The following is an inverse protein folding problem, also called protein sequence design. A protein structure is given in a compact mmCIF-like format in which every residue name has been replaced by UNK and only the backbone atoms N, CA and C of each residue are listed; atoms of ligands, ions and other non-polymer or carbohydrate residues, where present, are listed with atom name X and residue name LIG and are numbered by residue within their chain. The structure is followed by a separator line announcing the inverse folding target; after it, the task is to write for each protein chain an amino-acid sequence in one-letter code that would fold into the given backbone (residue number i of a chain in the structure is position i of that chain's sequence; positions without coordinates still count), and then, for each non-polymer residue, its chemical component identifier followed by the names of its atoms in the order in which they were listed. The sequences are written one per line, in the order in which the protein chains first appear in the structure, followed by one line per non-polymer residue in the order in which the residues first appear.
data_IF_955397373565
#
_entry.id   IF_955397373565
#
_cell.length_a   1.000
_cell.length_b   1.000
_cell.length_c   1.000
_cell.angle_alpha   90.00
_cell.angle_beta   90.00
_cell.angle_gamma   90.00
#
_symmetry.space_group_name_H-M   'P 1'
#
loop_
_entity.id
_entity.type
_entity.pdbx_description
1 polymer ?
#
# COMPACT_ATOMS: atom_id res chain seq x y z
N UNK A 1 7.73 11.28 -1.08
CA UNK A 1 6.94 10.56 0.43
C UNK A 1 7.98 10.95 1.21
N UNK A 2 7.63 12.26 1.69
CA UNK A 2 9.09 12.05 3.26
C UNK A 2 8.76 11.19 4.03
N UNK A 3 9.80 10.72 5.13
CA UNK A 3 9.78 9.38 6.31
C UNK A 3 8.59 10.11 7.25
N UNK A 4 9.08 11.28 7.43
CA UNK A 4 7.30 11.82 8.62
C UNK A 4 5.80 11.17 7.79
N UNK A 5 5.83 11.32 6.93
CA UNK A 5 4.36 10.62 6.30
C UNK A 5 4.53 8.94 6.03
N UNK A 6 5.47 8.94 5.61
CA UNK A 6 5.36 7.32 5.82
C UNK A 6 5.55 6.89 7.08
N UNK A 7 6.04 7.16 7.86
CA UNK A 7 5.74 7.01 9.79
C UNK A 7 4.41 6.74 9.71
N UNK A 8 3.54 7.88 9.41
CA UNK A 8 2.30 8.52 9.81
C UNK A 8 1.00 7.57 9.16
N UNK A 9 1.28 7.44 7.98
CA UNK A 9 0.72 6.16 7.16
C UNK A 9 1.25 4.92 8.28
N UNK A 10 1.92 4.09 8.47
CA UNK A 10 2.18 3.02 9.05
C UNK A 10 1.26 2.68 10.42
N UNK A 11 1.91 4.13 11.26
CA UNK A 11 0.98 4.73 12.31
C UNK A 11 -0.77 4.05 12.02
N UNK A 12 -1.22 4.80 10.98
CA UNK A 12 -2.82 5.02 10.64
C UNK A 12 -3.05 3.69 10.41
N UNK A 13 -2.35 2.88 9.63
CA UNK A 13 -2.59 1.78 9.17
C UNK A 13 -2.91 0.63 10.10
N UNK A 14 -1.84 0.66 11.02
CA UNK A 14 -2.02 -0.36 12.42
C UNK A 14 -3.18 0.09 12.97
N UNK A 15 -3.65 0.73 13.40
CA UNK A 15 -4.71 1.39 14.27
C UNK A 15 -5.55 1.01 13.69
N UNK A 16 -5.87 1.14 12.18
CA UNK A 16 -7.16 0.79 11.25
C UNK A 16 -6.84 -0.63 11.73
N UNK A 17 -6.01 -1.46 11.12
CA UNK A 17 -5.78 -3.10 11.25
C UNK A 17 -6.35 -3.71 12.84
N UNK A 18 -6.23 -3.02 13.74
CA UNK A 18 -6.85 -3.27 15.53
C UNK A 18 -8.06 -2.96 15.08
N UNK A 19 -8.72 -1.59 14.59
CA UNK A 19 -9.97 -1.68 14.76
C UNK A 19 -10.78 -2.59 13.90
N UNK A 20 -10.45 -2.41 12.40
CA UNK A 20 -11.30 -3.12 11.87
C UNK A 20 -10.02 -4.15 10.80
N UNK A 21 -11.09 -5.25 10.76
CA UNK A 21 -10.42 -6.71 10.39
C UNK A 21 -11.19 -6.85 9.22
N UNK A 22 -11.70 -5.89 8.54
CA UNK A 22 -12.45 -6.36 6.70
C UNK A 22 -11.17 -4.70 6.02
N UNK A 23 -10.47 -5.72 5.16
CA UNK A 23 -9.67 -4.99 4.45
C UNK A 23 -10.04 -3.53 3.76
N UNK A 24 -11.18 -3.52 3.28
CA UNK A 24 -12.42 -2.78 2.74
C UNK A 24 -12.37 -1.69 3.95
N UNK A 25 -12.54 -1.63 4.59
CA UNK A 25 -12.94 -1.03 5.90
C UNK A 25 -11.75 -0.02 6.19
N UNK A 26 -10.21 -0.39 6.53
CA UNK A 26 -8.99 -0.09 6.68
C UNK A 26 -8.81 0.47 5.84
N UNK A 27 -8.64 -0.18 3.98
CA UNK A 27 -8.14 0.74 3.19
C UNK A 27 -9.20 2.38 2.91
N UNK A 28 -10.52 2.50 3.68
CA UNK A 28 -11.59 3.70 3.57
C UNK A 28 -11.09 4.35 4.62
N UNK A 29 -10.72 3.95 5.41
CA UNK A 29 -10.43 4.96 7.15
C UNK A 29 -8.56 5.37 6.47
N UNK A 30 -7.80 4.35 6.02
CA UNK A 30 -6.43 5.00 5.64
C UNK A 30 -6.98 6.22 4.21
N UNK A 31 -7.63 5.69 3.33
CA UNK A 31 -8.02 6.78 2.90
C UNK A 31 -8.80 8.76 3.14
N UNK A 32 -9.79 8.26 3.69
CA UNK A 32 -10.15 9.48 4.35
C UNK A 32 -9.05 10.73 5.59
N UNK A 33 -8.62 9.52 6.17
CA UNK A 33 -7.42 10.25 7.12
C UNK A 33 -6.38 10.93 6.25
N UNK A 34 -6.03 10.10 4.93
CA UNK A 34 -4.69 10.69 4.81
C UNK A 34 -5.70 12.33 3.44
N UNK A 35 -6.86 11.73 2.89
CA UNK A 35 -7.40 12.71 2.33
C UNK A 35 -8.10 13.81 3.20
N UNK A 36 -8.20 13.86 4.32
CA UNK A 36 -8.10 15.27 4.89
C UNK A 36 -7.12 16.06 5.40
N UNK A 37 -6.32 15.12 6.03
CA UNK A 37 -4.96 15.54 6.37
C UNK A 37 -4.07 16.30 5.10
N UNK A 38 -3.66 15.56 4.23
CA UNK A 38 -2.82 15.68 2.95
C UNK A 38 -3.71 16.58 1.74
N UNK A 39 -4.82 16.36 1.75
CA UNK A 39 -5.60 17.47 0.84
C UNK A 39 -5.46 17.10 -0.91
N UNK A 40 -5.90 15.35 -1.32
CA UNK A 40 -6.11 15.65 -2.52
C UNK A 40 -6.45 14.35 -2.48
N UNK A 41 -6.58 13.49 -3.88
CA UNK A 41 -7.31 12.28 -4.36
C UNK A 41 -6.31 11.53 -3.47
N UNK A 42 -6.44 10.26 -2.20
CA UNK A 42 -5.42 9.38 -2.13
C UNK A 42 -5.78 8.27 -2.83
N UNK A 43 -5.27 7.41 -3.15
CA UNK A 43 -5.21 5.71 -3.49
C UNK A 43 -4.54 4.86 -2.23
N UNK A 44 -5.65 4.33 -1.54
CA UNK A 44 -5.24 3.17 -0.81
C UNK A 44 -5.33 1.91 -0.98
N UNK A 45 -4.40 0.94 -1.48
CA UNK A 45 -4.75 -0.51 -1.52
C UNK A 45 -4.43 -1.40 -0.64
N UNK A 46 -5.33 -2.24 0.07
CA UNK A 46 -4.86 -3.28 1.43
C UNK A 46 -5.29 -4.68 1.01
N UNK A 47 -4.93 -5.64 1.31
CA UNK A 47 -5.18 -6.75 0.66
C UNK A 47 -4.07 -8.12 1.34
N UNK A 48 -3.86 -9.09 1.53
CA UNK A 48 -3.23 -10.29 1.85
C UNK A 48 -2.50 -10.45 0.67
N UNK A 49 -3.07 -11.12 -0.34
CA UNK A 49 -2.49 -11.29 -1.53
C UNK A 49 -2.19 -10.37 -2.72
N UNK A 50 -1.61 -9.82 -3.15
CA UNK A 50 -1.56 -9.07 -4.57
C UNK A 50 -1.07 -10.20 -5.51
N UNK A 51 -1.42 -10.77 -6.34
CA UNK A 51 -0.60 -11.42 -7.40
C UNK A 51 0.03 -10.92 -8.50
N UNK A 52 1.36 -9.96 -7.98
CA UNK A 52 2.22 -9.30 -8.64
C UNK A 52 3.05 -10.49 -9.50
N UNK A 53 3.14 -10.76 -10.78
CA UNK A 53 4.65 -11.48 -11.04
C UNK A 53 5.44 -10.08 -10.92
N UNK A 54 6.11 -10.34 -10.45
CA UNK A 54 7.94 -9.44 -10.09
C UNK A 54 8.85 -9.78 -10.74
N UNK A 55 8.56 -9.65 -12.30
CA UNK A 55 9.77 -9.80 -13.48
C UNK A 55 10.53 -9.41 -12.61
N UNK A 56 11.66 -9.98 -11.98
CA UNK A 56 13.31 -9.54 -11.60
C UNK A 56 13.44 -9.51 -13.25
N UNK A 57 13.78 -8.71 -13.94
CA UNK A 57 14.61 -8.66 -15.16
C UNK A 57 16.12 -8.42 -14.32
N UNK A 58 16.83 -9.17 -13.65
CA UNK A 58 18.13 -9.38 -13.70
C UNK A 58 18.81 -8.57 -15.60
N UNK A 59 19.80 -7.36 -15.16
CA UNK A 59 19.94 -6.95 -16.41
C UNK A 59 21.53 -7.66 -16.59
N UNK A 60 21.05 -8.46 -17.07
CA UNK A 60 22.25 -9.58 -18.00
C UNK A 60 22.20 -11.17 -18.50
N UNK A 61 20.39 -11.69 -18.07
CA UNK A 61 20.62 -13.26 -18.44
C UNK A 61 20.01 -13.29 -19.95
N UNK A 62 20.73 -13.87 -20.89
CA UNK A 62 20.26 -14.48 -21.96
C UNK A 62 18.58 -15.47 -22.22
N UNK A 63 17.99 -14.40 -22.64
CA UNK A 63 16.45 -15.55 -22.56
C UNK A 63 16.84 -16.42 -23.81
N UNK A 64 16.90 -17.65 -23.84
CA UNK A 64 17.30 -18.43 -24.89
C UNK A 64 16.20 -19.89 -24.19
N UNK A 65 14.66 -19.87 -24.79
CA UNK A 65 13.91 -20.84 -24.84
C UNK A 65 13.85 -21.74 -25.52
N UNK A 66 13.81 -22.68 -25.09
CA UNK A 66 13.13 -24.16 -25.88
C UNK A 66 12.17 -24.10 -26.33
#
# INVERSE_FOLDING_TARGET
MSEEMQQEAIECTTQALEKWSVEKDVAMYIKKEFDNKYGQTWHCVVGKSFGGWASTCEPGGDCAAP
#
